data_IF_078674941382
#
_entry.id   IF_078674941382
#
_cell.length_a   1.000
_cell.length_b   1.000
_cell.length_c   1.000
_cell.angle_alpha   90.00
_cell.angle_beta   90.00
_cell.angle_gamma   90.00
#
_symmetry.space_group_name_H-M   'P 1'
#
loop_
_entity.id
_entity.type
_entity.pdbx_description
1 polymer ?
#
# COMPACT_ATOMS: atom_id res chain seq x y z
N UNK A 1 -41.75 -1.30 -23.55
CA UNK A 1 -40.54 -2.23 -22.94
C UNK A 1 -39.54 -1.73 -22.47
N UNK A 2 -39.01 -1.72 -21.36
CA UNK A 2 -37.70 -0.69 -20.98
C UNK A 2 -36.79 -2.02 -20.82
N UNK A 3 -35.70 -2.12 -21.42
CA UNK A 3 -34.88 -2.92 -20.90
C UNK A 3 -34.09 -2.59 -19.37
N UNK A 4 -33.34 -3.55 -18.87
CA UNK A 4 -33.43 -3.05 -17.52
C UNK A 4 -31.63 -2.47 -17.53
N UNK A 5 -31.41 -1.19 -17.11
CA UNK A 5 -29.70 -1.04 -16.84
C UNK A 5 -29.05 -2.44 -16.25
N UNK A 6 -27.66 -2.94 -16.45
CA UNK A 6 -26.86 -3.74 -15.81
C UNK A 6 -26.44 -2.35 -15.04
N UNK A 7 -26.48 -2.41 -13.62
CA UNK A 7 -25.43 -1.63 -13.02
C UNK A 7 -24.25 -2.64 -12.84
N UNK A 8 -23.21 -2.25 -13.15
CA UNK A 8 -21.60 -2.63 -13.48
C UNK A 8 -21.22 -2.25 -11.58
N UNK A 9 -21.33 -3.27 -11.02
CA UNK A 9 -20.92 -3.06 -9.47
C UNK A 9 -19.30 -3.31 -9.98
N UNK A 10 -18.28 -2.11 -9.97
CA UNK A 10 -17.01 -2.03 -9.97
C UNK A 10 -16.65 -2.68 -8.28
N UNK A 11 -16.35 -4.37 -7.86
CA UNK A 11 -15.97 -4.24 -6.70
C UNK A 11 -14.75 -3.87 -6.56
N UNK A 12 -14.32 -3.30 -5.96
CA UNK A 12 -13.01 -2.79 -5.75
C UNK A 12 -12.63 -3.79 -4.50
N UNK A 13 -12.46 -4.77 -4.55
CA UNK A 13 -11.57 -5.78 -3.55
C UNK A 13 -10.85 -5.31 -3.00
N UNK A 14 -10.24 -4.61 -2.01
CA UNK A 14 -9.03 -4.74 -0.92
C UNK A 14 -8.54 -5.97 -1.43
N UNK A 15 -7.29 -6.39 -2.40
CA UNK A 15 -6.43 -6.84 -2.40
C UNK A 15 -5.27 -6.82 -1.78
N UNK A 16 -5.27 -7.66 -0.79
CA UNK A 16 -4.03 -7.87 0.13
C UNK A 16 -2.44 -7.74 -1.59
N UNK A 17 -1.58 -6.39 -1.45
CA UNK A 17 -0.49 -6.68 -2.51
C UNK A 17 0.52 -7.12 -1.86
N UNK A 18 0.64 -8.74 -1.73
CA UNK A 18 1.80 -9.42 -1.80
C UNK A 18 2.49 -9.60 -2.85
N UNK A 19 3.16 -8.00 -3.08
CA UNK A 19 3.94 -8.54 -4.63
C UNK A 19 5.21 -8.82 -3.62
N UNK A 20 5.62 -10.24 -4.20
CA UNK A 20 6.93 -11.14 -4.22
C UNK A 20 7.49 -10.28 -5.50
N UNK A 21 8.41 -9.36 -4.62
CA UNK A 21 9.86 -9.19 -5.88
C UNK A 21 10.76 -10.22 -6.01
N UNK A 22 10.47 -11.24 -6.78
CA UNK A 22 11.68 -11.78 -7.20
C UNK A 22 12.78 -11.13 -7.58
N UNK A 23 13.99 -11.18 -6.79
CA UNK A 23 14.97 -11.14 -7.82
C UNK A 23 15.37 -11.69 -8.93
N UNK A 24 15.29 -11.11 -10.05
CA UNK A 24 16.26 -11.36 -11.12
C UNK A 24 17.76 -11.06 -10.93
N UNK A 25 18.40 -12.74 -10.62
CA UNK A 25 19.85 -12.27 -11.18
C UNK A 25 19.92 -12.58 -12.42
N UNK A 26 20.25 -11.83 -13.01
CA UNK A 26 21.00 -11.39 -14.51
C UNK A 26 22.29 -12.04 -14.44
N UNK A 27 23.15 -12.72 -15.81
CA UNK A 27 24.02 -13.52 -15.72
C UNK A 27 25.09 -12.80 -15.65
N UNK A 28 26.23 -12.71 -15.09
CA UNK A 28 27.44 -11.58 -14.71
C UNK A 28 27.89 -12.26 -16.61
N UNK A 29 28.66 -11.50 -17.45
CA UNK A 29 29.40 -11.48 -18.09
C UNK A 29 31.06 -10.71 -17.64
N UNK A 30 31.93 -12.41 -17.84
CA UNK A 30 32.73 -12.20 -17.50
C UNK A 30 34.04 -11.37 -18.12
N UNK A 31 34.90 -10.47 -17.88
CA UNK A 31 35.99 -9.99 -18.83
C UNK A 31 37.18 -9.30 -18.08
N UNK A 32 37.89 -9.82 -18.43
CA UNK A 32 39.51 -9.39 -18.19
C UNK A 32 39.80 -8.79 -17.19
N UNK A 33 41.18 -8.91 -16.62
CA UNK A 33 41.79 -8.93 -15.43
C UNK A 33 42.48 -7.35 -15.28
N UNK A 34 42.16 -6.83 -14.13
CA UNK A 34 43.35 -5.76 -13.60
C UNK A 34 43.42 -6.23 -12.09
N UNK A 35 44.18 -6.13 -11.70
CA UNK A 35 45.58 -6.22 -9.98
C UNK A 35 44.28 -5.76 -9.30
N UNK A 36 43.59 -6.46 -8.47
CA UNK A 36 43.04 -5.60 -7.70
C UNK A 36 43.99 -5.53 -6.22
N UNK A 37 43.62 -4.22 -5.87
CA UNK A 37 44.67 -3.39 -4.47
C UNK A 37 43.28 -4.02 -3.40
N UNK A 38 43.29 -4.55 -2.75
CA UNK A 38 42.41 -4.44 -1.37
C UNK A 38 42.23 -3.20 -0.88
N UNK A 39 40.48 -3.05 -0.63
CA UNK A 39 39.74 -2.60 -0.41
C UNK A 39 39.96 -1.93 1.02
N UNK A 40 40.49 -0.61 1.57
CA UNK A 40 40.46 -0.03 2.74
C UNK A 40 39.39 -0.90 3.69
N UNK A 41 39.69 -1.19 4.68
CA UNK A 41 39.46 -1.89 5.62
C UNK A 41 39.16 -0.69 6.45
N UNK A 42 37.39 -0.67 6.48
CA UNK A 42 36.93 0.66 6.91
C UNK A 42 35.20 1.13 6.65
N UNK A 43 34.84 0.14 5.99
CA UNK A 43 33.16 0.18 5.92
C UNK A 43 32.73 -0.59 6.86
N UNK A 44 32.39 0.51 8.35
CA UNK A 44 31.92 0.00 9.43
C UNK A 44 30.48 0.63 9.01
N UNK A 45 29.52 -0.56 9.09
CA UNK A 45 28.06 0.05 8.50
C UNK A 45 27.70 1.07 9.07
N UNK A 46 27.10 1.66 8.84
CA UNK A 46 25.97 3.24 9.00
C UNK A 46 24.81 2.66 9.28
N UNK A 47 25.13 1.87 10.58
CA UNK A 47 24.03 1.73 11.47
C UNK A 47 22.75 2.40 11.19
N UNK A 48 22.09 2.92 9.90
CA UNK A 48 21.13 4.20 10.03
C UNK A 48 20.10 3.72 10.78
N UNK A 49 20.17 4.31 12.06
CA UNK A 49 19.27 4.00 12.99
C UNK A 49 18.07 4.66 12.72
N UNK A 50 17.27 3.94 11.88
CA UNK A 50 15.42 3.87 11.53
C UNK A 50 14.54 4.21 12.32
N UNK A 51 14.44 5.48 12.12
CA UNK A 51 13.15 6.39 13.46
C UNK A 51 11.81 6.40 12.96
N UNK A 52 11.22 5.54 11.54
CA UNK A 52 10.24 5.42 10.90
C UNK A 52 9.56 4.18 12.28
N UNK A 53 8.20 4.12 12.42
CA UNK A 53 7.83 3.61 12.91
C UNK A 53 6.45 2.89 12.26
N UNK A 54 6.29 1.48 12.09
CA UNK A 54 4.70 1.30 11.12
C UNK A 54 3.99 0.30 12.25
N UNK A 55 3.68 0.83 13.09
CA UNK A 55 2.50 -0.27 13.87
C UNK A 55 1.14 -0.18 13.57
N UNK A 56 0.99 0.19 12.38
CA UNK A 56 -0.71 0.82 11.81
C UNK A 56 -1.30 2.18 11.77
N UNK A 57 -1.99 2.64 11.66
CA UNK A 57 -2.83 3.80 11.21
C UNK A 57 -3.57 4.86 11.91
N UNK A 58 -3.15 5.34 12.97
CA UNK A 58 -3.62 6.83 13.46
C UNK A 58 -3.68 5.74 15.11
N UNK A 59 -4.82 5.69 16.09
CA UNK A 59 -4.94 5.16 16.89
C UNK A 59 -5.10 3.05 17.06
N UNK A 60 -5.61 2.94 15.50
CA UNK A 60 -5.28 1.40 15.11
C UNK A 60 -4.13 0.84 15.29
N UNK A 61 -3.62 -0.29 15.95
CA UNK A 61 -2.56 -0.90 15.86
C UNK A 61 -2.76 -2.19 15.30
N UNK A 62 -1.13 -2.60 14.88
CA UNK A 62 -1.29 -4.16 14.12
C UNK A 62 -1.42 -5.37 15.66
N UNK A 63 -2.25 -6.45 15.65
CA UNK A 63 -2.72 -7.28 16.73
C UNK A 63 -3.58 -6.73 17.34
N UNK A 64 -4.29 -5.42 16.65
CA UNK A 64 -5.82 -5.40 17.40
C UNK A 64 -6.53 -6.36 17.20
N UNK A 65 -7.55 -6.43 18.54
CA UNK A 65 -9.26 -7.35 17.80
C UNK A 65 -9.90 -6.16 16.94
N UNK A 66 -11.01 -6.83 16.31
CA UNK A 66 -11.94 -6.03 15.48
C UNK A 66 -13.04 -5.30 16.15
N UNK A 67 -12.92 -5.35 17.79
CA UNK A 67 -13.56 -4.34 18.79
C UNK A 67 -12.35 -3.34 19.04
N UNK A 68 -11.34 -3.54 19.06
CA UNK A 68 -10.22 -2.39 19.45
C UNK A 68 -10.50 -1.87 18.46
N UNK A 69 -10.15 -2.12 17.01
CA UNK A 69 -10.17 -1.31 15.90
C UNK A 69 -11.64 -0.36 15.88
N UNK A 70 -12.79 -0.83 16.11
CA UNK A 70 -14.28 -0.22 15.63
C UNK A 70 -13.96 0.92 17.11
N UNK A 71 -13.38 0.31 18.33
CA UNK A 71 -13.08 1.96 19.11
C UNK A 71 -11.90 2.31 18.62
N UNK A 72 -10.80 2.21 17.88
CA UNK A 72 -9.95 3.20 17.48
C UNK A 72 -10.44 4.40 16.38
N UNK A 73 -11.41 3.39 15.45
CA UNK A 73 -12.16 4.34 14.30
C UNK A 73 -13.17 5.65 14.95
N UNK A 74 -13.83 4.82 16.27
CA UNK A 74 -14.85 5.94 16.53
C UNK A 74 -13.79 6.99 17.19
N UNK A 75 -12.74 6.84 18.37
CA UNK A 75 -12.07 8.17 18.90
C UNK A 75 -10.91 8.59 17.63
N UNK A 76 -10.69 8.19 16.45
CA UNK A 76 -10.01 8.97 15.26
C UNK A 76 -11.29 9.89 14.22
N UNK A 77 -12.09 9.15 14.39
CA UNK A 77 -13.19 9.95 13.24
C UNK A 77 -14.21 10.11 13.83
N UNK A 78 -14.70 10.09 15.09
CA UNK A 78 -16.28 9.83 15.57
C UNK A 78 -17.56 8.93 14.98
N UNK A 79 -16.66 7.79 13.82
CA UNK A 79 -17.37 7.37 12.95
C UNK A 79 -18.10 5.54 14.20
N UNK A 80 -19.01 5.67 13.66
CA UNK A 80 -19.55 4.60 14.43
C UNK A 80 -20.74 3.67 13.72
N UNK A 81 -20.94 2.32 14.33
CA UNK A 81 -22.57 1.96 14.11
C UNK A 81 -22.58 1.38 12.77
N UNK A 82 -23.38 1.49 11.49
CA UNK A 82 -23.13 1.25 10.36
C UNK A 82 -22.70 1.93 9.57
N UNK A 83 -22.35 2.95 9.89
CA UNK A 83 -20.94 3.65 9.14
C UNK A 83 -19.86 3.24 8.81
N UNK A 84 -18.96 1.95 9.99
CA UNK A 84 -18.74 1.18 9.71
C UNK A 84 -18.62 -0.26 8.87
N UNK A 85 -18.62 -0.66 8.08
CA UNK A 85 -19.17 -1.75 6.83
C UNK A 85 -17.94 -2.56 7.19
N UNK A 86 -18.77 -3.92 6.83
CA UNK A 86 -17.81 -4.96 7.19
C UNK A 86 -18.02 -5.74 6.05
N UNK A 87 -16.41 -6.22 5.20
CA UNK A 87 -16.37 -6.70 4.23
C UNK A 87 -15.65 -8.25 4.34
N UNK A 88 -16.33 -9.08 3.96
CA UNK A 88 -14.83 -10.79 3.82
C UNK A 88 -14.73 -10.53 2.46
N UNK A 89 -13.11 -11.09 2.44
CA UNK A 89 -12.37 -11.23 1.13
C UNK A 89 -12.79 -12.81 0.74
N UNK A 90 -13.70 -13.75 0.36
CA UNK A 90 -13.38 -15.22 -0.11
C UNK A 90 -12.27 -16.00 -0.51
N UNK A 91 -11.37 -15.15 -1.52
CA UNK A 91 -10.25 -16.01 -1.80
C UNK A 91 -9.29 -15.73 -0.68
N UNK A 92 -9.04 -14.79 0.01
CA UNK A 92 -7.66 -14.69 0.77
C UNK A 92 -8.90 -15.23 2.66
N UNK A 93 -9.82 -15.47 2.43
CA UNK A 93 -10.40 -15.75 3.70
C UNK A 93 -10.66 -14.37 4.96
N UNK A 94 -9.93 -13.59 4.67
CA UNK A 94 -9.94 -11.88 5.58
C UNK A 94 -11.29 -11.80 6.08
N UNK A 95 -11.25 -10.44 6.65
CA UNK A 95 -12.30 -10.10 6.72
C UNK A 95 -11.48 -7.82 7.09
N UNK A 96 -12.22 -7.15 6.56
CA UNK A 96 -12.24 -5.63 6.52
C UNK A 96 -13.50 -5.23 7.36
N UNK A 97 -12.88 -4.16 7.77
CA UNK A 97 -13.70 -3.39 8.40
C UNK A 97 -13.29 -1.72 6.99
N UNK A 98 -14.32 -1.29 6.73
CA UNK A 98 -14.37 0.13 6.02
C UNK A 98 -15.03 1.44 6.51
N UNK A 99 -14.55 2.40 6.18
CA UNK A 99 -15.11 3.74 6.88
C UNK A 99 -14.70 4.76 5.71
N UNK A 100 -15.62 5.51 5.46
CA UNK A 100 -15.19 6.91 4.18
C UNK A 100 -14.75 8.03 5.27
N UNK A 101 -13.81 8.74 5.35
CA UNK A 101 -13.08 9.43 5.90
C UNK A 101 -13.33 11.18 5.41
N UNK A 102 -13.82 11.86 5.17
CA UNK A 102 -13.79 13.33 4.45
C UNK A 102 -12.55 13.74 5.35
N UNK A 103 -11.85 14.23 3.80
CA UNK A 103 -10.43 14.94 4.04
C UNK A 103 -10.03 14.95 4.63
N UNK A 104 -9.21 13.61 4.60
CA UNK A 104 -8.56 12.65 5.15
C UNK A 104 -6.54 13.25 5.39
N UNK A 105 -6.73 13.65 4.30
CA UNK A 105 -5.57 15.04 3.62
C UNK A 105 -6.37 16.50 3.40
N UNK A 106 -5.88 17.45 4.05
CA UNK A 106 -6.31 18.93 4.14
C UNK A 106 -6.13 19.10 2.36
N UNK A 107 -8.10 19.16 2.25
CA UNK A 107 -7.78 19.69 0.66
C UNK A 107 -8.03 18.31 -0.64
N UNK A 108 -7.67 17.17 0.28
CA UNK A 108 -7.49 16.25 -0.51
C UNK A 108 -8.72 15.08 -0.93
N UNK A 109 -9.73 15.48 -0.52
CA UNK A 109 -10.99 14.81 -0.92
C UNK A 109 -11.03 13.87 0.50
N UNK A 110 -12.18 13.32 0.13
CA UNK A 110 -12.60 12.39 0.58
C UNK A 110 -11.87 10.54 0.36
N UNK A 111 -11.24 9.99 1.45
CA UNK A 111 -10.90 8.98 1.46
C UNK A 111 -11.20 7.26 2.15
N UNK A 112 -11.27 6.21 1.69
CA UNK A 112 -11.87 5.30 1.94
C UNK A 112 -10.80 4.55 2.89
N UNK A 113 -10.89 4.27 4.33
CA UNK A 113 -9.78 3.38 4.85
C UNK A 113 -10.10 2.13 5.16
N UNK A 114 -9.92 0.92 5.23
CA UNK A 114 -9.76 -0.96 5.30
C UNK A 114 -9.20 -1.06 6.56
N UNK A 115 -9.30 -1.68 7.34
CA UNK A 115 -8.64 -2.38 8.55
C UNK A 115 -8.78 -3.80 8.17
N UNK A 116 -8.05 -4.54 7.79
CA UNK A 116 -7.97 -5.73 7.37
C UNK A 116 -7.28 -6.93 8.42
N UNK A 117 -8.58 -7.64 8.81
CA UNK A 117 -7.90 -8.71 9.80
C UNK A 117 -7.88 -10.22 9.47
N UNK A 118 -6.36 -11.13 9.86
CA UNK A 118 -5.82 -12.05 9.48
C UNK A 118 -6.92 -13.23 9.22
N UNK A 119 -6.17 -14.12 8.23
CA UNK A 119 -7.26 -15.17 8.32
C UNK A 119 -6.90 -16.11 9.75
N UNK A 120 -6.11 -16.79 10.35
CA UNK A 120 -5.77 -17.51 11.49
C UNK A 120 -5.95 -16.87 12.53
N UNK A 121 -5.44 -15.60 12.91
CA UNK A 121 -5.35 -14.59 14.35
C UNK A 121 -6.45 -13.99 14.33
N UNK A 122 -7.28 -13.21 13.05
CA UNK A 122 -8.16 -12.51 13.16
C UNK A 122 -8.00 -10.96 13.88
N UNK A 123 -6.75 -10.51 14.40
CA UNK A 123 -6.12 -9.53 14.09
C UNK A 123 -6.03 -8.62 12.88
N UNK A 124 -5.66 -7.51 13.27
CA UNK A 124 -5.35 -6.61 12.37
C UNK A 124 -4.01 -6.71 11.95
N UNK A 125 -3.85 -6.81 10.38
CA UNK A 125 -2.55 -7.24 9.91
C UNK A 125 -2.36 -6.26 9.12
N UNK A 126 -3.05 -5.51 8.68
CA UNK A 126 -2.72 -4.07 7.27
C UNK A 126 -3.94 -3.51 7.85
N UNK A 127 -3.70 -2.09 7.24
CA UNK A 127 -4.83 -1.15 6.48
C UNK A 127 -4.59 -0.16 5.52
N UNK A 128 -5.35 -0.07 4.41
CA UNK A 128 -5.41 0.47 3.75
C UNK A 128 -6.05 1.68 3.37
N UNK A 129 -5.51 2.79 2.97
CA UNK A 129 -6.10 4.01 2.37
C UNK A 129 -6.53 4.51 1.13
N UNK A 130 -7.78 4.55 0.38
CA UNK A 130 -7.78 4.58 -0.97
C UNK A 130 -8.39 5.62 -1.37
N UNK A 131 -7.81 6.84 -2.16
CA UNK A 131 -8.44 7.66 -3.23
C UNK A 131 -9.07 7.61 -4.40
N UNK A 132 -10.44 7.46 -4.98
CA UNK A 132 -10.59 7.63 -6.00
C UNK A 132 -12.23 7.87 -6.13
N UNK A 133 -12.70 8.04 -7.74
CA UNK A 133 -13.79 8.44 -7.81
C UNK A 133 -14.80 7.75 -7.45
N UNK A 134 -14.66 6.19 -7.42
CA UNK A 134 -15.64 5.30 -6.27
C UNK A 134 -16.16 5.98 -5.05
N UNK A 135 -15.13 6.37 -4.09
CA UNK A 135 -15.20 6.80 -3.23
C UNK A 135 -15.52 8.35 -3.21
N UNK A 136 -14.89 9.28 -3.48
CA UNK A 136 -15.10 10.41 -3.67
C UNK A 136 -15.71 10.83 -5.58
N UNK A 137 -16.73 11.37 -5.86
CA UNK A 137 -17.17 11.46 -7.52
C UNK A 137 -16.24 12.73 -7.57
N UNK A 138 -16.28 13.66 -7.45
CA UNK A 138 -15.11 14.96 -7.11
C UNK A 138 -13.96 14.66 -7.79
N UNK A 139 -13.49 13.70 -7.15
CA UNK A 139 -11.76 13.12 -7.26
C UNK A 139 -11.69 13.20 -8.58
N UNK A 140 -10.11 14.18 -8.80
CA UNK A 140 -9.87 14.35 -10.01
C UNK A 140 -8.53 14.03 -9.83
N UNK A 141 -7.55 13.40 -11.31
CA UNK A 141 -6.39 12.67 -11.20
C UNK A 141 -5.19 13.69 -10.86
N UNK A 142 -5.62 15.03 -11.11
CA UNK A 142 -4.64 16.42 -10.42
C UNK A 142 -4.61 16.28 -9.21
N UNK A 143 -5.55 16.19 -8.21
CA UNK A 143 -5.79 16.11 -6.52
C UNK A 143 -5.19 13.98 -6.51
N UNK A 144 -5.04 13.71 -7.15
CA UNK A 144 -4.40 12.08 -7.00
C UNK A 144 -3.00 12.24 -7.06
N UNK A 145 -2.73 13.07 -7.89
CA UNK A 145 -0.79 13.60 -8.18
C UNK A 145 -0.43 14.24 -6.87
N UNK A 146 -1.76 15.45 -6.16
CA UNK A 146 -1.15 16.11 -5.45
C UNK A 146 -0.82 15.86 -3.97
N UNK A 147 -1.67 14.65 -4.03
CA UNK A 147 -2.21 13.38 -2.70
C UNK A 147 -0.66 12.77 -3.04
N UNK A 148 -0.71 12.36 -3.35
CA UNK A 148 0.23 11.83 -4.46
C UNK A 148 2.07 11.90 -3.35
N UNK A 149 2.20 13.77 -4.13
CA UNK A 149 3.44 14.02 -3.62
C UNK A 149 3.79 14.58 -2.18
N UNK A 150 2.08 15.06 -2.21
CA UNK A 150 2.49 15.50 -0.05
C UNK A 150 2.44 14.27 0.72
N UNK A 151 1.84 13.05 0.39
CA UNK A 151 2.68 11.83 0.78
C UNK A 151 4.08 11.24 0.85
N UNK A 152 4.35 11.15 -0.51
CA UNK A 152 5.50 11.08 -0.79
C UNK A 152 6.41 11.75 -0.08
N UNK A 153 6.89 12.96 -0.29
CA UNK A 153 7.46 14.16 0.84
C UNK A 153 7.76 13.61 2.23
N UNK A 154 6.59 13.40 2.78
CA UNK A 154 6.08 13.22 4.35
C UNK A 154 6.79 12.05 4.42
N UNK A 155 6.57 10.18 3.78
CA UNK A 155 7.08 9.27 4.06
C UNK A 155 8.97 9.31 3.71
N UNK A 156 9.25 10.15 2.93
CA UNK A 156 10.75 10.28 2.81
C UNK A 156 11.69 10.48 3.88
N UNK A 157 10.94 11.91 4.47
CA UNK A 157 11.02 12.45 5.87
C UNK A 157 10.76 11.35 7.24
N UNK A 158 10.22 10.47 7.39
CA UNK A 158 10.23 9.71 8.37
C UNK A 158 11.70 8.73 8.82
N UNK A 159 12.41 8.57 8.19
CA UNK A 159 13.48 7.66 8.48
C UNK A 159 13.36 6.36 8.38
N UNK A 160 12.79 6.11 7.65
CA UNK A 160 13.08 4.65 6.81
C UNK A 160 13.97 4.08 6.23
N UNK A 161 14.37 2.47 7.03
CA UNK A 161 15.61 1.69 6.72
C UNK A 161 15.92 2.25 5.03
N UNK A 162 17.02 2.63 4.73
CA UNK A 162 17.53 3.12 3.44
C UNK A 162 17.56 2.14 2.38
N UNK A 163 18.18 1.11 2.55
CA UNK A 163 17.79 -0.12 1.77
C UNK A 163 16.48 -1.01 1.67
N UNK A 164 15.65 -0.62 1.97
CA UNK A 164 14.20 -0.72 1.92
C UNK A 164 13.75 0.17 0.85
N UNK A 165 14.08 1.32 0.70
CA UNK A 165 13.24 2.48 0.48
C UNK A 165 13.31 2.18 -1.04
N UNK A 166 12.00 2.26 -2.10
CA UNK A 166 12.08 2.07 -3.73
C UNK A 166 10.78 3.48 -3.60
N UNK A 167 11.37 3.81 -4.57
CA UNK A 167 10.22 5.48 -5.43
C UNK A 167 10.36 5.48 -6.62
N UNK A 168 9.53 6.32 -7.23
CA UNK A 168 9.25 6.47 -8.82
C UNK A 168 9.21 5.07 -9.35
N UNK A 169 8.79 4.07 -9.41
CA UNK A 169 9.21 2.34 -9.71
C UNK A 169 7.48 2.18 -11.29
N UNK A 170 8.04 1.96 -12.30
CA UNK A 170 6.73 1.73 -12.97
C UNK A 170 6.95 0.15 -12.14
N UNK A 171 5.06 -0.36 -11.96
CA UNK A 171 4.57 -1.52 -11.55
C UNK A 171 3.04 -1.97 -12.40
N UNK A 172 2.66 -2.92 -12.39
CA UNK A 172 1.72 -3.43 -13.34
C UNK A 172 0.42 -2.86 -12.96
N UNK A 173 -0.11 -1.61 -13.95
CA UNK A 173 -0.77 -0.50 -13.55
C UNK A 173 -0.90 0.60 -12.98
N UNK A 174 0.17 0.66 -12.95
CA UNK A 174 0.69 2.19 -12.29
C UNK A 174 2.08 2.09 -11.71
N UNK A 175 2.45 3.25 -10.88
CA UNK A 175 3.57 3.53 -10.08
C UNK A 175 3.58 3.47 -8.76
N UNK A 176 4.69 3.04 -8.44
CA UNK A 176 5.44 3.04 -6.99
C UNK A 176 5.88 4.25 -6.58
N UNK A 177 5.21 4.73 -5.98
CA UNK A 177 5.58 6.29 -5.66
C UNK A 177 6.57 6.13 -4.49
N UNK A 178 6.55 5.74 -3.46
CA UNK A 178 7.22 4.96 -2.67
C UNK A 178 6.53 3.48 -1.63
N UNK A 179 8.12 2.56 -1.31
CA UNK A 179 7.70 2.07 -0.43
C UNK A 179 8.91 2.21 0.92
N UNK A 180 8.67 1.87 1.83
CA UNK A 180 10.03 1.71 2.54
C UNK A 180 9.34 0.70 4.15
N UNK A 181 10.52 0.07 4.92
CA UNK A 181 10.21 -0.78 6.26
C UNK A 181 10.77 -0.02 6.86
N UNK A 182 10.12 -0.11 8.43
CA UNK A 182 10.75 0.18 9.88
C UNK A 182 11.98 -0.75 10.17
N UNK A 183 12.06 -0.78 11.76
CA UNK A 183 13.50 -1.28 11.73
C UNK A 183 12.44 -2.64 12.44
N UNK A 184 11.38 -2.95 12.27
CA UNK A 184 10.34 -4.22 12.75
C UNK A 184 10.03 -5.27 11.42
N UNK A 185 10.78 -4.40 10.41
CA UNK A 185 10.09 -4.93 8.45
C UNK A 185 8.25 -4.45 8.56
N UNK A 186 7.63 -3.74 9.14
CA UNK A 186 6.80 -3.08 9.09
C UNK A 186 6.40 -2.73 8.02
N UNK A 187 6.37 -2.65 6.71
CA UNK A 187 5.76 -1.86 5.29
C UNK A 187 4.58 -0.71 5.56
N UNK A 188 5.38 0.27 4.48
CA UNK A 188 4.43 1.40 4.38
C UNK A 188 4.32 1.14 2.58
N UNK A 189 3.76 1.11 1.95
CA UNK A 189 3.69 1.30 0.44
C UNK A 189 2.54 2.45 -0.24
N UNK A 190 3.20 3.35 -0.88
CA UNK A 190 2.01 4.25 -1.92
C UNK A 190 2.37 3.82 -3.12
N UNK A 191 1.35 3.83 -3.74
CA UNK A 191 0.74 3.81 -5.11
C UNK A 191 -0.20 4.31 -5.50
N UNK A 192 0.58 4.72 -6.88
CA UNK A 192 -0.80 5.75 -7.78
C UNK A 192 -1.09 4.96 -9.54
N UNK A 193 -1.91 4.35 -9.26
CA UNK A 193 -2.96 3.42 -10.02
C UNK A 193 -3.48 4.43 -11.36
N UNK A 194 -3.62 3.85 -12.16
CA UNK A 194 -4.25 4.47 -13.58
C UNK A 194 -3.70 4.02 -14.87
N UNK A 195 -4.26 4.04 -15.83
CA UNK A 195 -3.87 3.93 -17.24
C UNK A 195 -3.26 4.58 -17.55
N UNK A 196 -1.55 3.87 -18.15
CA UNK A 196 -0.76 4.46 -19.61
C UNK A 196 -0.75 4.65 -20.89
N UNK A 197 -1.06 5.91 -21.32
CA UNK A 197 -1.32 6.03 -22.87
C UNK A 197 0.29 6.59 -23.34
N UNK A 198 0.49 6.12 -25.04
CA UNK A 198 1.60 6.57 -24.81
C UNK A 198 1.30 8.15 -26.07
N UNK A 199 2.27 8.76 -25.64
CA UNK A 199 2.46 10.91 -25.39
C UNK A 199 3.23 10.90 -26.83
N UNK A 200 3.41 11.93 -27.35
CA UNK A 200 4.20 12.37 -28.21
C UNK A 200 5.84 11.93 -27.58
N UNK A 201 6.87 11.58 -28.72
CA UNK A 201 8.20 11.03 -28.36
C UNK A 201 8.65 9.67 -27.70
N UNK A 202 7.09 8.74 -27.90
CA UNK A 202 7.36 7.62 -27.11
C UNK A 202 6.90 7.76 -26.13
N UNK A 203 7.04 8.77 -24.88
CA UNK A 203 6.60 9.31 -23.67
C UNK A 203 5.74 8.22 -22.91
N UNK A 204 5.29 7.76 -22.03
CA UNK A 204 4.38 6.90 -21.37
C UNK A 204 3.62 7.89 -20.22
N UNK A 205 2.88 8.09 -20.56
CA UNK A 205 1.75 9.62 -19.55
C UNK A 205 1.05 8.37 -19.02
N UNK A 206 0.83 8.37 -17.61
CA UNK A 206 0.00 7.78 -16.61
C UNK A 206 -1.32 9.06 -16.40
N UNK A 207 -2.17 8.53 -16.71
CA UNK A 207 -3.50 9.26 -16.46
C UNK A 207 -4.06 8.26 -15.08
N UNK A 208 -4.17 9.09 -13.62
CA UNK A 208 -4.43 8.59 -12.46
C UNK A 208 -5.63 8.35 -12.24
N UNK A 209 -6.17 7.12 -11.97
CA UNK A 209 -7.39 6.89 -11.93
C UNK A 209 -7.27 6.00 -9.93
N UNK A 210 -6.54 6.00 -9.17
CA UNK A 210 -6.56 5.89 -7.46
C UNK A 210 -5.57 5.88 -6.95
N UNK A 211 -5.26 6.72 -5.63
CA UNK A 211 -4.38 6.45 -5.20
C UNK A 211 -4.33 5.45 -3.64
N UNK A 212 -3.73 4.78 -3.55
CA UNK A 212 -3.70 3.70 -2.68
C UNK A 212 -1.98 3.35 -1.65
N UNK A 213 -2.44 3.45 -0.44
CA UNK A 213 -1.31 3.82 0.75
C UNK A 213 -1.97 2.58 1.52
N UNK A 214 -0.96 2.10 1.91
CA UNK A 214 -0.96 0.68 2.58
C UNK A 214 0.05 0.55 3.69
N UNK A 215 -0.22 0.43 5.06
CA UNK A 215 0.41 -0.07 6.67
C UNK A 215 0.26 -1.63 6.22
N UNK A 216 1.32 -2.33 6.76
CA UNK A 216 1.20 -3.80 6.53
C UNK A 216 2.37 -4.07 7.32
N UNK A 217 1.86 -5.55 8.69
CA UNK A 217 2.54 -5.97 9.35
C UNK A 217 3.81 -6.72 8.70
N UNK A 218 3.08 -7.82 7.88
CA UNK A 218 4.21 -8.61 7.63
C UNK A 218 4.20 -8.69 6.17
N UNK A 219 4.99 -7.76 4.94
CA UNK A 219 4.65 -8.19 3.39
C UNK A 219 5.31 -9.11 2.84
N UNK A 220 6.17 -9.90 3.89
CA UNK A 220 6.72 -11.17 2.96
C UNK A 220 5.87 -12.55 3.23
N UNK A 221 5.12 -12.55 4.52
CA UNK A 221 4.31 -13.91 5.04
C UNK A 221 3.20 -13.18 5.58
N UNK A 222 1.78 -12.55 5.05
CA UNK A 222 1.14 -11.85 5.32
C UNK A 222 0.27 -13.30 5.77
N UNK A 223 -1.12 -13.06 7.36
CA UNK A 223 -1.82 -14.19 7.33
C UNK A 223 -3.23 -14.07 6.49
N UNK A 224 -3.13 -14.83 5.48
CA UNK A 224 -4.05 -14.88 4.71
C UNK A 224 -4.22 -16.67 4.27
N UNK A 225 -5.18 -16.41 4.10
CA UNK A 225 -5.86 -18.03 3.57
C UNK A 225 -4.28 -18.47 2.07
N UNK A 226 -4.15 -19.42 1.95
CA UNK A 226 -3.24 -19.67 0.57
C UNK A 226 -3.65 -21.11 0.69
N UNK A 227 -3.66 -21.63 -1.22
CA UNK A 227 -3.89 -23.07 -1.28
C UNK A 227 -2.36 -23.55 -0.85
N UNK A 228 -2.48 -24.84 -0.17
CA UNK A 228 -1.47 -25.39 -0.57
C UNK A 228 -0.73 -25.80 -1.24
N UNK A 229 0.66 -25.82 -1.79
CA UNK A 229 1.59 -26.32 -2.76
C UNK A 229 0.67 -27.61 -3.06
N UNK A 230 0.28 -27.97 -4.34
CA UNK A 230 0.33 -28.92 -5.27
C UNK A 230 -0.90 -29.59 -4.69
N UNK A 231 -1.64 -28.43 -4.28
CA UNK A 231 -3.34 -28.84 -4.26
C UNK A 231 -4.35 -28.86 -5.96
N UNK A 232 -3.58 -29.04 -7.03
CA UNK A 232 -4.22 -29.06 -8.12
C UNK A 232 -3.01 -29.35 -9.58
#
# INVERSE_FOLDING_TARGET
>A
MSAPRLSTRVMFTAALVAAAFAASQGPALSQGGKKEQPPPAGAQGVMSNATAKVDGFRAARFGMSEAEVKSAIASDFGIKGNAVREQPNSGERTKALMVKVPDLLPGGGTAEVSYIFGYHTKKLIQVSVSWSKATDEKMTPEQLFSNSSVLRAHFLSEGFRPETIASNMPIGGGLLIFRGSDAKDHTTMLILQGTFTQGEHNQRILTPASLLLFYVEDAKAPDVYRLPPGSF
#
